data_IF_367196079390
#
_entry.id   IF_367196079390
#
_cell.length_a   1.000
_cell.length_b   1.000
_cell.length_c   1.000
_cell.angle_alpha   90.00
_cell.angle_beta   90.00
_cell.angle_gamma   90.00
#
_symmetry.space_group_name_H-M   'P 1'
#
loop_
_entity.id
_entity.type
_entity.pdbx_description
1 polymer ?
#
# COMPACT_ATOMS: atom_id res chain seq x y z
N UNK A 1 8.90 -4.17 38.18
CA UNK A 1 8.79 -2.77 37.79
C UNK A 1 9.52 -2.79 35.97
N UNK A 2 11.05 -2.57 36.43
CA UNK A 2 12.24 -2.53 35.17
C UNK A 2 11.74 -3.57 34.07
N UNK A 3 11.75 -5.06 34.53
CA UNK A 3 11.37 -6.22 33.43
C UNK A 3 9.72 -6.20 32.80
N UNK A 4 8.88 -5.79 33.77
CA UNK A 4 7.12 -5.16 32.95
C UNK A 4 7.45 -4.15 32.12
N UNK A 5 7.92 -3.25 32.24
CA UNK A 5 8.24 -2.19 31.42
C UNK A 5 9.35 -2.62 30.06
N UNK A 6 10.07 -3.09 30.19
CA UNK A 6 10.43 -4.29 28.68
C UNK A 6 9.94 -4.87 28.25
N UNK A 7 8.98 -5.54 28.95
CA UNK A 7 7.72 -6.93 28.58
C UNK A 7 6.65 -5.87 27.52
N UNK A 8 6.39 -4.53 28.17
CA UNK A 8 5.21 -3.97 27.53
C UNK A 8 5.82 -3.19 25.95
N UNK A 9 7.23 -2.89 26.60
CA UNK A 9 7.34 -2.17 25.38
C UNK A 9 7.95 -3.28 23.95
N UNK A 10 8.45 -3.88 24.05
CA UNK A 10 8.36 -5.24 23.09
C UNK A 10 6.94 -5.83 22.53
N UNK A 11 5.94 -5.90 23.61
CA UNK A 11 4.72 -6.01 22.71
C UNK A 11 4.22 -4.92 22.14
N UNK A 12 3.97 -3.89 21.98
CA UNK A 12 4.27 -2.55 21.71
C UNK A 12 4.53 -2.59 20.14
N UNK A 13 5.93 -2.55 20.10
CA UNK A 13 7.03 -3.11 18.72
C UNK A 13 6.41 -4.16 18.33
N UNK A 14 6.25 -5.53 19.01
CA UNK A 14 5.26 -6.52 18.32
C UNK A 14 4.27 -6.40 16.89
N UNK A 15 2.99 -5.29 17.80
CA UNK A 15 1.83 -4.97 17.71
C UNK A 15 2.12 -4.04 16.46
N UNK A 16 3.07 -3.19 16.48
CA UNK A 16 3.11 -2.00 15.15
C UNK A 16 3.82 -2.58 14.54
N UNK A 17 4.37 -3.58 14.06
CA UNK A 17 5.31 -4.33 13.22
C UNK A 17 4.04 -5.65 12.64
N UNK A 18 3.43 -6.13 13.17
CA UNK A 18 2.31 -6.61 12.90
C UNK A 18 1.16 -6.16 11.90
N UNK A 19 0.95 -5.48 12.93
CA UNK A 19 0.35 -4.00 11.86
C UNK A 19 0.37 -3.71 10.67
N UNK A 20 1.90 -3.32 10.45
CA UNK A 20 2.74 -3.12 9.24
C UNK A 20 2.63 -4.05 8.28
N UNK A 21 2.96 -5.22 8.93
CA UNK A 21 2.80 -6.33 7.63
C UNK A 21 1.39 -7.11 7.17
N UNK A 22 0.12 -6.22 7.89
CA UNK A 22 -1.05 -7.06 7.38
C UNK A 22 -1.44 -5.89 6.46
N UNK A 23 -0.95 -4.46 7.00
CA UNK A 23 -0.83 -3.20 5.87
C UNK A 23 -0.48 -3.81 4.56
N UNK A 24 0.40 -3.74 4.30
CA UNK A 24 1.02 -3.65 3.32
C UNK A 24 0.66 -5.27 2.48
N UNK A 25 0.37 -6.27 2.79
CA UNK A 25 0.15 -7.53 2.33
C UNK A 25 -1.30 -7.23 1.98
N UNK A 26 -2.04 -6.24 2.55
CA UNK A 26 -3.19 -5.86 2.48
C UNK A 26 -3.70 -4.64 1.07
N UNK A 27 -2.36 -4.06 1.20
CA UNK A 27 -2.34 -2.83 0.61
C UNK A 27 -2.22 -3.01 -1.27
N UNK A 28 -3.26 -3.09 -1.78
CA UNK A 28 -3.59 -3.07 -3.59
C UNK A 28 -2.86 -1.86 -4.05
N UNK A 29 -1.93 -2.10 -4.92
CA UNK A 29 -1.01 -0.92 -5.27
C UNK A 29 -2.03 -0.51 -6.57
N UNK A 30 -3.10 -0.52 -6.55
CA UNK A 30 -4.03 -0.18 -7.45
C UNK A 30 -4.06 1.73 -7.66
N UNK A 31 -3.89 2.25 -7.00
CA UNK A 31 -4.53 3.56 -6.92
C UNK A 31 -3.92 4.34 -7.41
N UNK A 32 -2.30 3.97 -7.88
CA UNK A 32 -1.86 4.81 -8.77
C UNK A 32 -0.87 4.22 -9.89
N UNK A 33 -1.95 3.26 -10.83
CA UNK A 33 -0.69 2.73 -11.97
C UNK A 33 -0.75 4.29 -13.04
N UNK A 34 0.12 3.75 -13.50
CA UNK A 34 0.50 4.94 -14.72
C UNK A 34 0.17 4.44 -15.83
N UNK A 35 -1.02 4.91 -16.56
CA UNK A 35 -1.05 4.79 -17.91
C UNK A 35 -0.18 5.63 -18.74
N UNK A 36 0.23 4.93 -19.44
CA UNK A 36 1.21 5.51 -20.79
C UNK A 36 0.13 6.05 -21.71
N UNK A 37 0.88 7.28 -21.85
CA UNK A 37 -0.31 8.24 -23.15
C UNK A 37 -0.53 7.15 -24.15
N UNK A 38 -1.61 7.31 -24.90
CA UNK A 38 -2.47 6.32 -25.09
C UNK A 38 -1.91 6.39 -26.64
N UNK A 39 -1.43 5.71 -27.88
CA UNK A 39 -0.91 5.42 -28.82
C UNK A 39 -1.58 6.56 -30.18
N UNK A 40 -1.15 6.78 -30.94
CA UNK A 40 -1.72 8.32 -31.82
C UNK A 40 -2.72 7.30 -32.73
N UNK A 41 -1.84 6.05 -32.74
CA UNK A 41 -2.73 4.86 -33.75
C UNK A 41 -4.69 4.46 -33.68
N UNK A 42 -4.53 4.85 -31.67
CA UNK A 42 -5.81 4.71 -31.61
C UNK A 42 -6.69 5.96 -31.15
N UNK A 43 -6.50 6.80 -32.01
CA UNK A 43 -6.93 8.28 -32.02
C UNK A 43 -7.87 8.19 -32.76
N UNK A 44 -8.10 7.59 -33.81
CA UNK A 44 -9.03 7.21 -35.48
C UNK A 44 -10.46 6.50 -34.53
N UNK A 45 -10.05 5.42 -33.76
CA UNK A 45 -10.76 4.96 -33.18
C UNK A 45 -12.05 5.72 -31.91
N UNK A 46 -11.25 6.68 -31.84
CA UNK A 46 -12.04 7.69 -30.49
C UNK A 46 -13.45 8.12 -30.67
N UNK A 47 -14.89 7.62 -30.49
CA UNK A 47 -15.95 8.49 -30.75
C UNK A 47 -15.98 9.50 -30.60
N UNK A 48 -16.41 11.00 -31.79
CA UNK A 48 -16.22 12.12 -31.59
C UNK A 48 -17.74 11.66 -31.48
N UNK A 49 -18.09 12.83 -30.33
CA UNK A 49 -19.38 13.14 -29.64
C UNK A 49 -20.22 14.65 -30.56
#
# INVERSE_FOLDING_TARGET
MKKDLKSTTMKTIKGVLDGMLKSEANSTSCMFVYQPKAPEELKKFRKHK
#
